data_IF_875992689574
#
_entry.id   IF_875992689574
#
_cell.length_a   1.000
_cell.length_b   1.000
_cell.length_c   1.000
_cell.angle_alpha   90.00
_cell.angle_beta   90.00
_cell.angle_gamma   90.00
#
_symmetry.space_group_name_H-M   'P 1'
#
loop_
_entity.id
_entity.type
_entity.pdbx_description
1 polymer ?
#
# COMPACT_ATOMS: atom_id res chain seq x y z
N UNK A 1 -1.51 -4.20 3.92
CA UNK A 1 -0.59 -4.55 4.76
C UNK A 1 0.33 -2.90 5.53
N UNK A 2 0.07 -1.81 4.61
CA UNK A 2 0.20 -0.65 5.39
C UNK A 2 -0.24 -0.26 6.69
N UNK A 3 -1.51 -0.21 7.01
CA UNK A 3 -2.31 0.35 8.35
C UNK A 3 -1.71 -0.84 8.87
N UNK A 4 -1.75 -2.40 9.34
CA UNK A 4 -1.40 -3.16 10.16
C UNK A 4 -0.04 -2.75 10.94
N UNK A 5 1.26 -2.49 9.83
CA UNK A 5 2.15 -2.45 10.09
C UNK A 5 2.43 -0.97 11.20
N UNK A 6 1.57 0.46 10.36
CA UNK A 6 0.93 1.56 11.36
C UNK A 6 1.01 1.38 12.71
N UNK A 7 -0.12 0.51 12.97
CA UNK A 7 -1.08 0.16 14.10
C UNK A 7 0.05 -0.29 15.18
N UNK A 8 0.73 -1.60 14.59
CA UNK A 8 1.80 -2.26 15.36
C UNK A 8 3.32 -1.29 15.89
N UNK A 9 3.55 -0.45 14.76
CA UNK A 9 4.72 0.47 14.81
C UNK A 9 4.01 1.39 16.45
N UNK A 10 3.15 1.67 16.67
CA UNK A 10 2.31 2.91 17.08
C UNK A 10 1.66 1.80 18.53
N UNK A 11 1.96 0.74 18.65
CA UNK A 11 1.66 -0.42 19.48
C UNK A 11 0.15 -0.44 19.78
N UNK A 12 -0.83 0.08 18.71
CA UNK A 12 -2.37 0.10 18.84
C UNK A 12 -2.87 -1.05 18.78
N UNK A 13 -3.41 -1.90 19.78
CA UNK A 13 -4.03 -2.99 19.95
C UNK A 13 -5.76 -2.61 18.67
N UNK A 14 -5.97 -3.68 18.18
CA UNK A 14 -7.11 -3.82 17.08
C UNK A 14 -7.52 -5.27 16.57
N UNK A 15 -8.77 -5.18 16.42
CA UNK A 15 -9.27 -6.05 16.19
C UNK A 15 -9.12 -6.51 14.70
N UNK A 16 -8.49 -7.57 14.33
CA UNK A 16 -8.53 -7.34 12.62
C UNK A 16 -9.89 -8.50 11.66
N UNK A 17 -10.68 -7.45 11.07
CA UNK A 17 -11.61 -8.70 9.99
C UNK A 17 -11.05 -8.97 9.17
N UNK A 18 -10.77 -10.19 8.63
CA UNK A 18 -10.74 -10.62 7.43
C UNK A 18 -11.46 -10.14 6.19
N UNK A 19 -11.55 -10.00 5.31
CA UNK A 19 -12.37 -9.98 4.33
C UNK A 19 -11.98 -10.74 3.42
N UNK A 20 -13.27 -11.41 2.85
CA UNK A 20 -13.85 -12.21 1.46
C UNK A 20 -13.40 -11.77 -0.02
N UNK A 21 -12.70 -11.25 -0.74
CA UNK A 21 -12.50 -10.41 -2.05
C UNK A 21 -13.33 -10.95 -3.43
N UNK A 22 -14.08 -12.02 -3.23
CA UNK A 22 -15.18 -12.36 -3.91
C UNK A 22 -16.37 -11.80 -3.49
N UNK A 23 -16.70 -12.16 -2.20
CA UNK A 23 -17.94 -11.68 -1.60
C UNK A 23 -18.01 -10.92 -0.37
N UNK A 24 -17.87 -9.38 -1.00
CA UNK A 24 -18.23 -8.16 0.02
C UNK A 24 -18.65 -8.34 1.13
N UNK A 25 -18.44 -7.72 2.21
CA UNK A 25 -19.73 -7.59 3.56
C UNK A 25 -20.12 -6.57 3.60
N UNK A 26 -21.36 -6.65 4.35
CA UNK A 26 -22.32 -5.59 4.58
C UNK A 26 -21.44 -4.97 5.31
N UNK A 27 -20.62 -5.11 6.23
CA UNK A 27 -19.64 -4.03 7.20
C UNK A 27 -18.79 -3.24 6.53
N UNK A 28 -18.36 -3.82 5.39
CA UNK A 28 -17.67 -3.56 4.16
C UNK A 28 -17.68 -2.10 3.16
N UNK A 29 -19.57 -2.76 3.14
CA UNK A 29 -20.53 -1.91 2.27
C UNK A 29 -20.91 -0.89 2.89
N UNK A 30 -21.21 -1.16 4.04
CA UNK A 30 -21.59 0.14 4.85
C UNK A 30 -20.39 1.36 5.33
N UNK A 31 -19.29 1.01 5.79
CA UNK A 31 -18.08 1.53 5.59
C UNK A 31 -17.62 1.99 4.72
N UNK A 32 -17.25 1.52 3.90
CA UNK A 32 -16.62 2.48 2.72
C UNK A 32 -17.88 2.24 1.02
N UNK A 33 -19.02 3.15 1.25
CA UNK A 33 -19.84 2.86 0.34
C UNK A 33 -19.56 3.64 -1.16
N UNK A 34 -18.49 4.40 -1.00
CA UNK A 34 -18.21 4.99 -2.64
C UNK A 34 -16.94 4.18 -2.97
N UNK A 35 -15.68 3.55 -2.37
CA UNK A 35 -15.01 2.55 -3.35
C UNK A 35 -15.39 0.96 -2.76
N UNK A 36 -15.94 0.29 -1.82
CA UNK A 36 -16.44 -0.82 -1.60
C UNK A 36 -15.16 -1.49 -1.47
N UNK A 37 -13.54 -0.68 -1.20
CA UNK A 37 -12.20 -1.43 -1.16
C UNK A 37 -11.64 -1.37 0.31
N UNK A 38 -11.03 -2.53 0.59
CA UNK A 38 -9.97 -2.31 1.73
C UNK A 38 -8.52 -1.93 1.59
N UNK A 39 -7.84 -1.42 2.74
CA UNK A 39 -8.61 -1.34 4.00
C UNK A 39 -9.52 -0.62 4.24
N UNK A 40 -10.51 -0.78 5.64
CA UNK A 40 -10.92 0.68 5.91
C UNK A 40 -10.86 0.09 7.66
N UNK A 41 -10.01 1.48 8.33
CA UNK A 41 -9.89 1.48 9.79
C UNK A 41 -11.68 2.10 10.22
N UNK A 42 -12.15 1.56 11.49
CA UNK A 42 -13.11 2.19 11.75
C UNK A 42 -12.69 2.06 13.55
N UNK A 43 -12.58 3.38 13.79
CA UNK A 43 -12.26 4.18 15.05
C UNK A 43 -13.62 4.53 16.37
N UNK A 44 -13.69 3.97 16.99
CA UNK A 44 -14.89 4.79 17.46
C UNK A 44 -16.76 5.13 16.75
N UNK A 45 -16.76 3.64 16.03
CA UNK A 45 -17.27 3.52 15.08
C UNK A 45 -17.52 4.79 13.65
N UNK A 46 -16.36 5.21 13.66
CA UNK A 46 -16.26 5.90 12.60
C UNK A 46 -15.48 5.40 11.31
N UNK A 47 -16.04 5.23 10.27
CA UNK A 47 -15.08 4.41 9.31
C UNK A 47 -13.98 5.27 8.27
N UNK A 48 -12.70 5.07 8.53
CA UNK A 48 -11.90 5.71 7.64
C UNK A 48 -11.43 4.94 6.60
N UNK A 49 -11.44 5.44 5.57
CA UNK A 49 -10.96 4.67 4.17
C UNK A 49 -9.68 5.00 3.37
N UNK A 50 -8.94 4.19 2.37
CA UNK A 50 -8.21 4.44 1.70
C UNK A 50 -6.55 4.68 3.13
N UNK A 51 -5.36 3.75 2.34
CA UNK A 51 -4.43 2.98 2.93
C UNK A 51 -3.76 3.94 3.82
N UNK A 52 -3.30 5.05 2.51
CA UNK A 52 -2.51 6.27 2.98
C UNK A 52 -2.96 6.98 3.93
N UNK A 53 -4.27 7.70 3.93
CA UNK A 53 -5.27 8.88 4.59
C UNK A 53 -5.37 7.77 6.20
N UNK A 54 -5.60 6.72 5.89
CA UNK A 54 -5.48 5.66 7.57
C UNK A 54 -4.19 6.08 7.92
N UNK A 55 -3.02 5.78 7.32
CA UNK A 55 -2.01 5.66 8.39
C UNK A 55 -1.50 7.50 8.57
N UNK A 56 -1.56 8.22 8.19
CA UNK A 56 -1.77 9.53 8.32
C UNK A 56 -3.07 9.64 9.66
N UNK A 57 -3.65 9.13 9.85
CA UNK A 57 -4.78 9.19 10.34
C UNK A 57 -4.41 8.84 12.44
N UNK A 58 -3.80 7.67 11.97
CA UNK A 58 -3.32 7.45 13.12
C UNK A 58 -2.04 7.75 13.65
N UNK A 59 -1.09 7.96 12.95
CA UNK A 59 -0.26 9.18 13.39
C UNK A 59 -0.10 10.37 13.83
N UNK A 60 -1.42 11.18 13.46
CA UNK A 60 -2.07 12.15 13.98
C UNK A 60 -2.73 12.24 15.64
N UNK A 61 -3.49 11.26 15.40
CA UNK A 61 -4.34 10.37 16.90
C UNK A 61 -3.44 10.35 18.01
N UNK A 62 -3.15 9.24 17.20
CA UNK A 62 -1.88 8.54 18.39
C UNK A 62 -0.44 9.21 18.46
N UNK A 63 -0.10 9.88 18.93
CA UNK A 63 0.97 11.13 19.37
C UNK A 63 2.15 10.12 20.09
N UNK A 64 1.87 8.61 19.50
CA UNK A 64 3.00 8.51 20.50
C UNK A 64 4.62 7.97 19.79
N UNK A 65 5.21 8.41 20.59
CA UNK A 65 6.51 7.76 19.35
C UNK A 65 6.71 6.08 19.15
N UNK A 66 7.45 5.98 18.20
CA UNK A 66 7.87 6.73 17.06
C UNK A 66 6.67 7.30 15.94
N UNK A 67 7.00 8.47 15.58
CA UNK A 67 6.55 9.84 14.44
C UNK A 67 6.57 8.33 13.10
N UNK A 68 5.38 8.16 12.38
CA UNK A 68 5.21 7.80 11.72
C UNK A 68 5.79 8.26 9.98
N UNK A 69 5.62 9.80 10.47
CA UNK A 69 5.95 10.32 9.22
C UNK A 69 6.95 11.95 9.97
N UNK A 70 8.24 12.30 9.06
CA UNK A 70 8.81 13.08 9.17
C UNK A 70 7.91 14.56 9.72
N UNK A 71 8.63 15.38 11.07
CA UNK A 71 8.07 16.32 11.38
C UNK A 71 8.36 17.86 9.99
N UNK A 72 9.11 17.70 9.34
CA UNK A 72 9.63 18.63 8.52
C UNK A 72 8.46 18.59 7.79
N UNK A 73 7.41 19.34 6.63
CA UNK A 73 7.23 19.56 6.09
C UNK A 73 7.42 19.90 4.72
N UNK A 74 8.16 19.84 4.39
CA UNK A 74 9.05 19.43 2.83
C UNK A 74 9.59 18.36 2.98
N UNK A 75 10.02 17.40 4.18
CA UNK A 75 10.67 16.08 3.93
C UNK A 75 8.95 14.86 3.81
N UNK A 76 7.86 15.46 4.41
CA UNK A 76 6.36 15.10 4.79
C UNK A 76 5.74 15.34 3.40
N UNK A 77 5.93 16.31 2.31
CA UNK A 77 5.37 16.43 1.14
C UNK A 77 6.45 15.32 0.05
N UNK A 78 7.56 15.19 0.20
CA UNK A 78 8.41 14.29 -0.56
C UNK A 78 8.07 12.52 0.06
N UNK A 79 7.45 12.36 1.37
CA UNK A 79 6.95 11.04 1.67
C UNK A 79 5.86 10.95 0.89
N UNK A 80 4.76 11.93 1.25
CA UNK A 80 3.41 11.68 0.43
C UNK A 80 3.77 11.34 -1.00
N UNK A 81 4.25 12.03 -1.96
CA UNK A 81 4.80 12.31 -3.14
C UNK A 81 5.18 10.68 -3.82
N UNK A 82 5.82 10.08 -3.03
CA UNK A 82 6.55 8.71 -3.32
C UNK A 82 5.71 7.82 -3.28
N UNK A 83 4.76 7.82 -1.97
CA UNK A 83 3.51 7.02 -1.49
C UNK A 83 2.72 7.50 -2.41
N UNK A 84 2.24 8.37 -2.92
CA UNK A 84 1.08 8.35 -4.41
C UNK A 84 1.82 7.54 -5.18
N UNK A 85 2.90 7.86 -6.00
CA UNK A 85 3.58 7.61 -6.68
C UNK A 85 3.45 5.95 -6.96
N UNK A 86 3.72 5.58 -5.46
CA UNK A 86 4.04 4.16 -5.99
C UNK A 86 2.47 3.15 -5.89
N UNK A 87 1.69 3.54 -5.07
CA UNK A 87 0.31 4.03 -5.58
C UNK A 87 0.19 3.47 -6.86
N UNK A 88 0.45 4.87 -7.78
CA UNK A 88 -0.30 5.13 -9.27
C UNK A 88 0.64 4.43 -10.12
N UNK A 89 1.98 4.43 -9.94
CA UNK A 89 2.29 3.14 -10.68
C UNK A 89 3.06 2.43 -11.04
N UNK A 90 3.47 1.80 -8.93
CA UNK A 90 4.20 0.55 -8.91
C UNK A 90 3.42 -0.45 -9.26
N UNK A 91 1.98 -0.44 -7.97
CA UNK A 91 0.79 -1.41 -8.00
C UNK A 91 0.15 -1.18 -9.26
N UNK A 92 -0.06 -0.46 -9.90
CA UNK A 92 -1.06 -0.52 -10.94
C UNK A 92 -0.58 -0.99 -12.32
N UNK A 93 1.49 -0.96 -12.09
CA UNK A 93 2.27 -2.03 -13.38
C UNK A 93 2.28 -3.61 -12.67
N UNK A 94 2.15 -3.81 -11.56
CA UNK A 94 2.27 -4.94 -11.09
C UNK A 94 0.90 -5.93 -11.20
N UNK A 95 -0.33 -4.97 -10.77
CA UNK A 95 -1.57 -5.41 -11.05
C UNK A 95 -1.56 -6.35 -12.82
N UNK A 96 -0.99 -5.19 -13.74
CA UNK A 96 -1.19 -5.60 -15.30
C UNK A 96 -0.65 -6.95 -15.48
N UNK A 97 0.79 -6.76 -14.80
CA UNK A 97 1.55 -8.49 -14.59
C UNK A 97 0.44 -9.26 -14.47
N UNK A 98 0.11 -9.13 -13.27
CA UNK A 98 -0.63 -10.38 -12.05
C UNK A 98 -1.42 -10.69 -13.20
N UNK A 99 -2.47 -10.05 -13.89
CA UNK A 99 -3.22 -10.04 -14.90
C UNK A 99 -3.24 -10.63 -16.43
N UNK A 100 -1.67 -10.06 -16.28
CA UNK A 100 -1.35 -10.21 -17.79
C UNK A 100 -0.28 -11.95 -18.07
N UNK A 101 -0.09 -12.40 -16.70
CA UNK A 101 0.37 -13.63 -16.34
C UNK A 101 -0.85 -14.87 -16.76
N UNK A 102 -2.07 -14.40 -16.79
CA UNK A 102 -3.64 -15.54 -16.50
C UNK A 102 -3.42 -15.58 -18.23
N UNK A 103 -3.07 -14.66 -19.60
CA UNK A 103 -3.19 -15.55 -20.82
C UNK A 103 -1.54 -15.70 -21.08
N UNK A 104 -1.39 -17.01 -21.02
CA UNK A 104 -0.16 -17.53 -21.49
C UNK A 104 0.47 -17.18 -23.07
N UNK A 105 1.86 -16.83 -22.98
CA UNK A 105 2.43 -17.13 -24.01
C UNK A 105 2.54 -15.68 -25.54
N UNK A 106 2.60 -14.68 -25.12
CA UNK A 106 3.98 -14.22 -26.42
C UNK A 106 5.28 -13.63 -25.82
N UNK A 107 5.98 -14.54 -26.83
CA UNK A 107 7.06 -13.81 -27.02
C UNK A 107 7.70 -12.57 -26.78
N UNK A 108 8.90 -11.88 -25.68
CA UNK A 108 9.12 -10.66 -25.40
C UNK A 108 9.34 -10.72 -24.30
N UNK A 109 10.93 -10.76 -23.83
CA UNK A 109 11.41 -10.22 -22.39
C UNK A 109 11.16 -8.45 -22.94
N UNK A 110 9.87 -8.10 -22.47
CA UNK A 110 9.61 -6.73 -23.00
C UNK A 110 9.42 -6.25 -21.23
N UNK A 111 11.45 -5.94 -21.12
CA UNK A 111 11.35 -6.05 -19.16
C UNK A 111 10.84 -5.39 -18.48
N UNK A 112 10.64 -5.77 -17.52
CA UNK A 112 9.28 -6.23 -16.72
C UNK A 112 9.43 -4.72 -16.34
N UNK A 113 8.00 -3.62 -15.80
CA UNK A 113 7.49 -2.66 -15.58
C UNK A 113 8.73 -1.94 -14.52
N UNK A 114 8.55 -2.98 -13.36
CA UNK A 114 9.72 -2.84 -12.33
C UNK A 114 11.11 -2.62 -12.65
N UNK A 115 11.55 -3.41 -13.45
CA UNK A 115 13.10 -3.50 -14.03
C UNK A 115 12.84 -1.76 -14.47
N UNK A 116 12.12 -1.28 -15.56
CA UNK A 116 11.93 -0.22 -15.76
C UNK A 116 11.94 1.52 -14.98
N UNK A 117 10.81 0.80 -14.14
CA UNK A 117 10.84 1.61 -12.76
C UNK A 117 12.08 1.71 -11.82
N UNK A 118 13.11 0.83 -11.80
CA UNK A 118 13.71 1.06 -10.73
C UNK A 118 14.96 1.30 -11.47
N UNK A 119 15.28 1.30 -13.10
CA UNK A 119 16.37 1.92 -13.69
C UNK A 119 15.72 3.44 -14.04
N UNK A 120 14.82 4.61 -13.32
CA UNK A 120 14.48 5.63 -14.01
C UNK A 120 15.57 6.49 -12.59
N UNK A 121 16.37 7.32 -13.75
CA UNK A 121 16.79 8.34 -12.96
C UNK A 121 16.62 8.98 -11.85
N UNK A 122 15.94 9.28 -11.77
CA UNK A 122 14.70 9.75 -10.67
C UNK A 122 14.45 9.07 -9.41
N UNK A 123 14.47 7.35 -9.67
CA UNK A 123 13.80 6.88 -8.40
C UNK A 123 14.78 5.55 -8.09
N UNK A 124 16.16 5.50 -8.85
CA UNK A 124 17.08 4.49 -8.99
C UNK A 124 17.92 4.81 -7.52
N UNK A 125 17.97 5.82 -7.36
CA UNK A 125 18.80 5.86 -6.10
C UNK A 125 17.97 6.30 -4.89
N UNK A 126 16.65 5.77 -4.93
CA UNK A 126 15.40 6.27 -3.64
C UNK A 126 14.56 4.90 -3.22
N UNK A 127 14.89 3.48 -4.49
CA UNK A 127 14.37 2.80 -4.34
C UNK A 127 15.07 1.42 -3.49
N UNK A 128 15.03 0.77 -2.62
CA UNK A 128 16.12 -0.52 -2.01
C UNK A 128 16.39 -1.60 -3.87
N UNK A 129 17.05 -1.53 -3.69
CA UNK A 129 17.35 -3.06 -4.92
C UNK A 129 16.30 -3.63 -5.76
N UNK A 130 16.09 -3.86 -6.54
CA UNK A 130 15.61 -4.50 -7.37
C UNK A 130 15.04 -5.88 -7.29
N UNK A 131 15.89 -6.70 -6.18
CA UNK A 131 16.31 -7.75 -5.73
C UNK A 131 15.43 -7.83 -4.47
N UNK A 132 15.39 -6.77 -3.57
CA UNK A 132 14.29 -7.00 -2.30
C UNK A 132 13.37 -6.75 -2.55
N UNK A 133 13.13 -5.75 -3.75
CA UNK A 133 11.46 -5.24 -3.70
C UNK A 133 11.12 -6.46 -4.38
N UNK A 134 11.54 -7.53 -5.78
CA UNK A 134 11.06 -8.38 -5.80
C UNK A 134 11.02 -9.68 -4.74
N UNK A 135 11.70 -9.91 -3.79
CA UNK A 135 11.16 -10.71 -2.61
C UNK A 135 10.12 -9.76 -1.55
N UNK A 136 10.44 -8.58 -1.85
CA UNK A 136 9.04 -8.18 -0.65
C UNK A 136 7.90 -8.39 -1.82
N UNK A 137 7.73 -8.17 -3.09
CA UNK A 137 6.42 -8.96 -3.77
C UNK A 137 5.98 -10.01 -4.03
N UNK A 138 7.36 -11.24 -3.55
CA UNK A 138 7.11 -12.98 -3.44
C UNK A 138 6.49 -12.75 -2.00
N UNK A 139 7.02 -12.09 -1.50
CA UNK A 139 6.76 -12.28 0.70
C UNK A 139 5.00 -11.61 0.19
N UNK A 140 4.27 -11.17 -0.17
CA UNK A 140 3.00 -10.81 -0.48
C UNK A 140 2.20 -11.41 -1.27
N UNK A 141 2.80 -12.37 -2.13
CA UNK A 141 1.57 -13.69 -3.32
C UNK A 141 2.37 -15.24 -2.31
N UNK A 142 2.71 -15.00 -1.39
CA UNK A 142 2.80 -16.43 -0.89
C UNK A 142 3.05 -16.37 0.27
N UNK A 143 2.16 -15.64 1.32
CA UNK A 143 1.25 -15.57 2.60
C UNK A 143 -0.54 -14.98 2.81
#
# INVERSE_FOLDING_TARGET
MRVRIALNLKNIEYEYLEQNYAVKSELLLQSNPVYKKVPVLIHNDQPICESLIIVHYIDEVFMSDPSLLPSDPFDRAVTHLWATYIDDKWYGALFEVMIGQTDEEKGGVRGLPTQRFCSNAVVKDLMPETEKLMEFAKMLISG
#
